data_IF_646537244104
#
_entry.id   IF_646537244104
#
_cell.length_a   1.000
_cell.length_b   1.000
_cell.length_c   1.000
_cell.angle_alpha   90.00
_cell.angle_beta   90.00
_cell.angle_gamma   90.00
#
_symmetry.space_group_name_H-M   'P 1'
#
loop_
_entity.id
_entity.type
_entity.pdbx_description
1 polymer ?
#
# COMPACT_ATOMS: atom_id res chain seq x y z
N UNK A 1 5.00 -20.27 -27.85
CA UNK A 1 5.94 -19.99 -26.66
C UNK A 1 5.71 -19.34 -25.95
N UNK A 2 5.26 -19.30 -24.62
CA UNK A 2 5.47 -18.69 -23.32
C UNK A 2 6.36 -18.63 -22.75
N UNK A 3 7.19 -17.57 -22.66
CA UNK A 3 8.31 -17.56 -22.79
C UNK A 3 8.31 -18.00 -20.90
N UNK A 4 9.34 -19.10 -20.39
CA UNK A 4 9.38 -19.30 -18.81
C UNK A 4 9.14 -17.70 -17.87
N UNK A 5 10.53 -16.55 -19.08
CA UNK A 5 10.98 -15.65 -18.39
C UNK A 5 9.22 -15.06 -17.71
N UNK A 6 8.31 -15.18 -18.72
CA UNK A 6 6.94 -13.91 -17.94
C UNK A 6 6.13 -14.68 -16.80
N UNK A 7 5.98 -15.99 -16.81
CA UNK A 7 5.44 -16.44 -15.43
C UNK A 7 6.45 -16.44 -14.37
N UNK A 8 7.97 -16.16 -14.33
CA UNK A 8 8.69 -15.70 -13.75
C UNK A 8 8.09 -14.51 -12.99
N UNK A 9 8.29 -13.59 -13.44
CA UNK A 9 7.92 -12.26 -13.40
C UNK A 9 6.43 -11.94 -13.01
N UNK A 10 5.59 -12.75 -13.39
CA UNK A 10 4.16 -12.53 -12.83
C UNK A 10 3.88 -13.19 -11.54
N UNK A 11 4.97 -13.98 -11.23
CA UNK A 11 4.97 -14.87 -10.07
C UNK A 11 5.60 -13.75 -8.93
N UNK A 12 6.75 -13.09 -9.21
CA UNK A 12 7.40 -12.08 -8.52
C UNK A 12 6.67 -10.85 -8.26
N UNK A 13 6.10 -10.38 -8.75
CA UNK A 13 4.69 -8.95 -8.80
C UNK A 13 3.88 -9.90 -8.00
N UNK A 14 3.50 -10.54 -8.44
CA UNK A 14 2.27 -11.08 -7.01
C UNK A 14 2.81 -11.64 -5.73
N UNK A 15 4.21 -12.40 -5.48
CA UNK A 15 4.95 -12.25 -4.24
C UNK A 15 4.95 -10.72 -3.79
N UNK A 16 5.65 -9.85 -4.21
CA UNK A 16 6.08 -8.37 -3.66
C UNK A 16 4.56 -7.75 -3.29
N UNK A 17 3.58 -7.60 -4.07
CA UNK A 17 2.25 -7.11 -3.77
C UNK A 17 1.78 -7.65 -2.66
N UNK A 18 2.22 -9.38 -2.09
CA UNK A 18 0.94 -10.03 -1.26
C UNK A 18 2.06 -9.29 0.06
N UNK A 19 3.55 -9.40 -0.20
CA UNK A 19 4.38 -9.04 0.97
C UNK A 19 3.91 -7.43 1.07
N UNK A 20 3.83 -6.67 0.22
CA UNK A 20 2.91 -5.25 0.31
C UNK A 20 1.85 -5.25 1.04
N UNK A 21 0.87 -5.64 0.72
CA UNK A 21 -0.20 -6.26 1.35
C UNK A 21 0.00 -6.50 2.81
N UNK A 22 0.56 -7.07 2.98
CA UNK A 22 0.73 -7.28 4.60
C UNK A 22 1.60 -7.03 5.29
N UNK A 23 2.03 -6.08 5.19
CA UNK A 23 2.92 -4.94 5.80
C UNK A 23 1.94 -3.91 5.50
N UNK A 24 1.74 -3.23 5.16
CA UNK A 24 0.28 -2.42 5.23
C UNK A 24 -0.84 -2.86 6.21
N UNK A 25 -1.48 -3.74 6.17
CA UNK A 25 -2.46 -4.35 7.13
C UNK A 25 -1.91 -4.63 8.57
N UNK A 26 -0.40 -4.85 8.73
CA UNK A 26 -0.02 -5.49 10.23
C UNK A 26 -0.03 -3.70 10.82
N UNK A 27 1.23 -3.06 9.51
CA UNK A 27 0.89 -1.22 9.99
C UNK A 27 -0.29 -0.58 10.61
N UNK A 28 -1.21 -0.93 10.00
CA UNK A 28 -2.62 -0.14 10.29
C UNK A 28 -3.37 -1.29 11.59
N UNK A 29 -3.13 -2.46 11.68
CA UNK A 29 -3.60 -3.12 12.49
C UNK A 29 -2.36 -3.01 14.36
N UNK A 30 -1.96 -2.65 14.10
CA UNK A 30 -0.83 -2.40 14.83
C UNK A 30 -0.86 -0.89 15.33
N UNK A 31 -1.36 -0.13 14.83
CA UNK A 31 -1.60 1.44 14.66
C UNK A 31 -2.71 1.37 15.40
N UNK A 32 -3.74 0.81 14.83
CA UNK A 32 -4.94 0.94 15.25
C UNK A 32 -5.20 0.46 16.86
N UNK A 33 -4.22 -0.71 17.30
CA UNK A 33 -4.28 -1.19 18.47
C UNK A 33 -3.93 -0.43 19.54
N UNK A 34 -2.71 0.29 19.35
CA UNK A 34 -1.73 1.23 19.95
C UNK A 34 -2.51 2.41 20.15
N UNK A 35 -3.63 3.06 19.83
CA UNK A 35 -4.26 4.02 19.94
C UNK A 35 -3.26 5.23 19.86
N UNK A 36 -2.38 5.42 18.67
CA UNK A 36 -0.89 6.15 18.28
C UNK A 36 -0.40 6.54 19.35
N UNK A 37 -0.21 5.94 20.63
CA UNK A 37 1.24 6.06 21.45
C UNK A 37 1.98 5.15 21.35
N UNK A 38 1.73 3.38 21.64
CA UNK A 38 2.77 2.51 21.73
C UNK A 38 1.49 1.27 20.90
N UNK A 39 2.57 0.75 19.64
CA UNK A 39 1.58 0.00 19.33
C UNK A 39 1.58 -1.65 20.23
N UNK A 40 1.18 -2.68 19.28
CA UNK A 40 1.93 -3.89 19.96
C UNK A 40 3.01 -4.21 19.78
N UNK A 41 3.89 -3.19 18.77
CA UNK A 41 5.24 -3.18 18.49
C UNK A 41 6.38 -2.47 19.27
N UNK A 42 7.13 -2.23 20.42
CA UNK A 42 7.77 -0.94 20.94
C UNK A 42 8.44 -0.35 20.31
N UNK A 43 8.10 0.67 19.00
CA UNK A 43 8.46 1.17 18.56
C UNK A 43 7.67 2.55 18.39
N UNK A 44 8.03 3.71 18.09
CA UNK A 44 7.68 4.53 17.89
C UNK A 44 7.02 5.17 16.64
N UNK A 45 5.55 5.72 16.82
CA UNK A 45 4.81 5.91 15.56
C UNK A 45 5.25 6.11 14.47
N UNK A 46 6.61 7.24 14.05
CA UNK A 46 7.36 7.86 13.00
C UNK A 46 7.92 6.74 12.31
N UNK A 47 8.50 5.92 12.87
CA UNK A 47 9.61 4.54 12.89
C UNK A 47 8.54 3.65 12.31
N UNK A 48 7.16 3.07 12.48
CA UNK A 48 6.44 2.37 12.58
C UNK A 48 5.91 2.71 10.81
N UNK A 49 5.73 3.64 10.98
CA UNK A 49 5.01 4.23 9.55
C UNK A 49 6.02 4.21 8.71
N UNK A 50 7.44 4.40 8.88
CA UNK A 50 8.57 4.59 8.17
C UNK A 50 8.80 3.41 7.61
N UNK A 51 9.45 2.30 8.50
CA UNK A 51 9.59 0.97 8.49
C UNK A 51 8.12 0.40 8.10
N UNK A 52 7.38 0.25 7.92
CA UNK A 52 6.33 -0.63 7.48
C UNK A 52 5.45 -0.19 6.19
N UNK A 53 5.04 1.54 6.16
CA UNK A 53 4.50 2.06 5.68
C UNK A 53 5.29 2.30 4.32
N UNK A 54 6.17 3.20 4.39
CA UNK A 54 7.23 3.48 3.29
C UNK A 54 8.05 2.37 2.08
N UNK A 55 8.30 1.02 3.32
CA UNK A 55 8.49 -0.01 2.45
C UNK A 55 7.74 -0.92 1.54
N UNK A 56 5.93 -0.78 2.37
CA UNK A 56 5.14 -1.00 1.07
C UNK A 56 5.03 -0.26 0.47
N UNK A 57 4.57 0.72 0.12
CA UNK A 57 4.54 1.27 -0.68
C UNK A 57 5.56 1.68 -1.44
N UNK A 58 6.94 1.14 -1.12
CA UNK A 58 7.96 0.77 -2.50
C UNK A 58 7.43 -0.58 -3.00
N UNK A 59 7.36 -1.30 -2.48
CA UNK A 59 6.95 -2.88 -2.73
C UNK A 59 5.80 -2.85 -3.83
N UNK A 60 4.77 -2.25 -3.77
CA UNK A 60 3.74 -1.66 -4.37
C UNK A 60 4.15 -1.30 -5.90
N UNK A 61 5.19 -0.26 -5.27
CA UNK A 61 5.96 0.40 -7.15
C UNK A 61 6.60 -0.67 -7.44
N UNK A 62 7.35 -1.35 -6.75
CA UNK A 62 8.47 -2.34 -7.61
C UNK A 62 7.06 -3.60 -8.36
N UNK A 63 6.36 -4.21 -7.34
CA UNK A 63 5.31 -4.90 -8.05
C UNK A 63 5.05 -4.60 -9.31
N UNK A 64 4.17 -2.89 -9.30
CA UNK A 64 3.74 -2.81 -10.50
C UNK A 64 4.42 -2.40 -11.66
N UNK A 65 6.13 -2.08 -11.33
CA UNK A 65 6.88 -1.90 -12.67
C UNK A 65 7.36 -3.19 -13.35
N UNK A 66 7.22 -4.48 -12.65
CA UNK A 66 7.93 -5.62 -12.93
C UNK A 66 6.73 -6.23 -13.35
N UNK A 67 5.27 -6.17 -13.00
CA UNK A 67 4.11 -6.67 -13.24
C UNK A 67 3.51 -5.65 -15.08
N UNK A 68 4.21 -4.68 -15.35
CA UNK A 68 3.53 -3.72 -16.44
C UNK A 68 3.66 -4.76 -17.26
N UNK A 69 4.43 -5.81 -17.39
CA UNK A 69 4.62 -6.23 -19.40
C UNK A 69 3.67 -7.24 -18.88
N UNK A 70 3.51 -8.22 -17.61
CA UNK A 70 2.62 -9.11 -17.43
C UNK A 70 2.00 -8.88 -16.40
N UNK A 71 0.58 -8.65 -16.83
CA UNK A 71 -0.52 -8.89 -16.24
C UNK A 71 -1.08 -9.88 -15.76
N UNK A 72 -1.16 -9.70 -14.07
CA UNK A 72 -1.79 -10.74 -12.98
C UNK A 72 -2.90 -9.99 -12.82
N UNK A 73 -3.77 -10.50 -12.83
CA UNK A 73 -5.32 -10.05 -12.14
C UNK A 73 -5.18 -10.01 -10.80
N UNK A 74 -4.16 -10.68 -9.93
CA UNK A 74 -3.95 -10.59 -8.52
C UNK A 74 -3.63 -9.36 -7.98
N UNK A 75 -2.23 -9.06 -8.83
CA UNK A 75 -1.78 -8.02 -8.38
C UNK A 75 -2.49 -7.14 -8.63
N UNK A 76 -2.98 -6.65 -9.81
CA UNK A 76 -4.00 -5.62 -9.79
C UNK A 76 -5.11 -5.45 -8.60
N UNK A 77 -5.17 -6.66 -8.41
CA UNK A 77 -6.66 -6.03 -7.07
C UNK A 77 -5.74 -5.86 -6.21
N UNK A 78 -4.49 -6.32 -6.13
CA UNK A 78 -3.37 -5.89 -4.51
C UNK A 78 -3.32 -4.59 -4.33
N UNK A 79 -2.65 -4.01 -5.44
CA UNK A 79 -2.45 -2.49 -6.02
C UNK A 79 -3.75 -1.70 -5.85
N UNK A 80 -5.02 -2.30 -6.22
CA UNK A 80 -6.38 -1.24 -5.82
C UNK A 80 -6.60 -1.31 -5.00
N UNK A 81 -6.49 -2.62 -3.85
CA UNK A 81 -7.02 -2.79 -2.65
C UNK A 81 -6.03 -2.38 -1.76
N UNK A 82 -4.71 -2.19 -1.44
CA UNK A 82 -3.73 -1.78 -1.10
C UNK A 82 -3.16 -0.25 -1.13
N UNK A 83 -3.65 0.41 -1.83
CA UNK A 83 -3.94 2.01 -2.15
C UNK A 83 -5.12 2.07 -1.86
N UNK A 84 -6.20 1.85 -1.58
CA UNK A 84 -7.54 2.18 -0.98
C UNK A 84 -7.34 2.35 0.67
N UNK A 85 -6.54 1.44 0.77
CA UNK A 85 -6.31 0.86 2.36
C UNK A 85 -5.62 2.03 2.65
N UNK A 86 -3.83 1.95 1.98
CA UNK A 86 -3.15 3.27 2.33
C UNK A 86 -3.70 4.84 2.20
N UNK A 87 -4.43 4.90 1.47
CA UNK A 87 -5.36 6.50 1.52
C UNK A 87 -6.29 6.58 2.14
N UNK A 88 -7.13 5.37 2.23
CA UNK A 88 -8.40 5.55 3.39
C UNK A 88 -7.93 5.55 4.62
N UNK A 89 -6.92 4.50 5.23
CA UNK A 89 -6.63 5.01 6.45
C UNK A 89 -6.22 5.26 7.02
N UNK A 90 -5.27 6.51 6.36
CA UNK A 90 -5.11 8.07 7.02
C UNK A 90 -6.18 8.64 7.34
N UNK A 91 -6.93 8.83 5.98
CA UNK A 91 -8.33 9.91 6.21
C UNK A 91 -9.21 9.27 7.63
N UNK A 92 -9.58 7.82 7.28
CA UNK A 92 -10.21 7.00 8.98
C UNK A 92 -9.08 7.81 10.26
N UNK A 93 -8.78 7.42 9.89
CA UNK A 93 -7.42 8.16 11.33
C UNK A 93 -8.53 9.71 11.83
N UNK A 94 -8.18 10.35 10.78
CA UNK A 94 -8.39 11.67 10.96
C UNK A 94 -10.00 12.49 11.34
N UNK A 95 -10.61 10.96 10.32
CA UNK A 95 -11.94 11.62 10.61
C UNK A 95 -12.37 11.03 12.51
N UNK A 96 -11.79 9.92 12.82
CA UNK A 96 -11.95 9.33 14.20
C UNK A 96 -10.91 10.28 15.63
N UNK A 97 -10.23 11.04 15.02
CA UNK A 97 -9.43 12.09 15.62
C UNK A 97 -10.37 13.58 15.87
N UNK A 98 -10.32 13.96 17.02
CA UNK A 98 -10.84 15.11 17.30
C UNK A 98 -10.44 16.55 16.57
N UNK A 99 -9.00 16.18 15.73
CA UNK A 99 -8.68 17.11 14.66
C UNK A 99 -8.91 17.41 13.68
N UNK A 100 -9.76 16.97 13.07
CA UNK A 100 -10.40 16.99 11.60
C UNK A 100 -9.36 16.89 10.69
N UNK A 101 -9.94 17.42 9.40
CA UNK A 101 -8.90 17.54 8.33
C UNK A 101 -7.84 18.49 8.23
N UNK A 102 -7.47 19.11 9.31
CA UNK A 102 -6.56 20.53 9.58
C UNK A 102 -5.43 19.90 11.03
N UNK A 103 -5.74 18.66 10.99
CA UNK A 103 -4.91 17.74 12.18
C UNK A 103 -3.99 16.67 11.09
N UNK A 104 -4.64 16.66 10.19
CA UNK A 104 -3.60 16.15 9.08
C UNK A 104 -1.94 16.70 8.97
N UNK A 105 -1.21 15.97 9.38
CA UNK A 105 0.10 16.81 9.25
C UNK A 105 0.34 16.47 7.83
N UNK A 106 1.45 17.61 7.24
CA UNK A 106 1.93 17.38 6.20
C UNK A 106 2.49 15.92 4.80
N UNK A 107 3.04 15.40 5.93
CA UNK A 107 3.71 14.38 6.14
C UNK A 107 2.77 12.98 5.26
N UNK A 108 1.13 13.25 6.61
CA UNK A 108 0.22 12.48 6.20
C UNK A 108 -0.43 12.52 4.67
N UNK A 109 -0.49 13.99 4.20
CA UNK A 109 -0.99 14.26 3.11
C UNK A 109 -0.40 13.68 1.81
N UNK A 110 1.26 13.76 1.95
CA UNK A 110 1.88 12.86 0.84
C UNK A 110 1.41 10.85 0.86
N UNK A 111 0.89 10.86 2.28
CA UNK A 111 0.73 9.34 2.20
C UNK A 111 -0.53 9.07 1.57
N UNK A 112 -1.36 9.80 1.77
CA UNK A 112 -3.15 9.82 1.24
C UNK A 112 -2.76 9.67 -0.34
N UNK A 113 -2.14 10.75 -0.76
CA UNK A 113 -1.13 10.89 -2.37
C UNK A 113 -1.06 9.60 -2.56
N UNK A 114 -0.18 9.16 -2.37
CA UNK A 114 0.83 7.86 -2.75
C UNK A 114 -0.19 7.26 -2.85
N UNK A 115 -1.04 6.44 -1.97
CA UNK A 115 -1.67 5.56 -1.60
C UNK A 115 -3.00 6.04 -2.54
N UNK A 116 -3.74 6.67 -3.13
CA UNK A 116 -4.31 7.31 -4.28
C UNK A 116 -3.79 7.11 -5.59
N UNK A 117 -2.17 7.46 -5.61
CA UNK A 117 -1.59 6.98 -6.91
C UNK A 117 -1.37 5.58 -7.01
N UNK A 118 -1.32 4.67 -6.31
CA UNK A 118 -0.76 3.73 -5.97
C UNK A 118 -2.40 2.23 -6.54
N UNK A 119 -3.08 3.12 -6.06
CA UNK A 119 -4.77 2.85 -6.38
C UNK A 119 -5.49 3.17 -8.04
N UNK A 120 -4.83 4.88 -8.40
CA UNK A 120 -4.91 5.12 -9.78
C UNK A 120 -4.30 3.96 -10.82
N UNK A 121 -2.87 3.35 -10.12
CA UNK A 121 -1.48 2.53 -11.19
C UNK A 121 -2.78 1.05 -11.26
N UNK A 122 -3.56 0.85 -10.56
CA UNK A 122 -4.11 -0.41 -10.10
C UNK A 122 -5.27 -0.65 -11.13
N UNK A 123 -5.79 0.61 -11.20
CA UNK A 123 -7.10 0.71 -12.07
C UNK A 123 -6.63 1.02 -13.71
N UNK A 124 -5.58 1.88 -13.61
CA UNK A 124 -4.97 1.95 -15.10
C UNK A 124 -4.81 0.42 -15.77
N UNK A 125 -4.32 -0.57 -14.71
CA UNK A 125 -3.56 -1.78 -15.42
C UNK A 125 -5.02 -2.33 -15.58
N UNK A 126 -6.14 -2.29 -14.92
CA UNK A 126 -7.42 -3.20 -15.16
C UNK A 126 -8.03 -2.68 -16.55
N UNK A 127 -8.01 -1.29 -17.05
CA UNK A 127 -8.60 -0.49 -17.61
C UNK A 127 -7.82 -0.68 -19.11
N UNK A 128 -6.49 -0.91 -19.20
CA UNK A 128 -5.76 -1.46 -20.09
C UNK A 128 -5.66 -2.91 -20.79
N UNK A 129 -6.79 -3.23 -20.24
CA UNK A 129 -7.17 -4.89 -20.80
C UNK A 129 -7.06 -4.47 -22.40
N UNK A 130 -5.82 -5.22 -23.17
CA UNK A 130 -6.41 -5.33 -24.49
C UNK A 130 -5.98 -6.86 -24.14
#
# INVERSE_FOLDING_TARGET
MYSQENVRRQKISEVLAIVAMALVLTYITDSAVGQGKQGFLPMNAVQRGMIFGASSIILFFLSFGIGIREKSKVTTILLIAGGAVTGTSVLGAVAIGKGGLTAIQSSFLGVVIVGYVIMGLGILRLVQKK
#
